data_IF_909514740070
#
_entry.id   IF_909514740070
#
_cell.length_a   1.000
_cell.length_b   1.000
_cell.length_c   1.000
_cell.angle_alpha   90.00
_cell.angle_beta   90.00
_cell.angle_gamma   90.00
#
_symmetry.space_group_name_H-M   'P 1'
#
loop_
_entity.id
_entity.type
_entity.pdbx_description
1 polymer ?
#
# COMPACT_ATOMS: atom_id res chain seq x y z
N UNK A 1 0.73 -7.46 -9.06
CA UNK A 1 -0.35 -7.09 -10.10
C UNK A 1 0.74 -6.79 -11.14
N UNK A 2 -0.48 -7.32 -12.80
CA UNK A 2 0.86 -7.18 -13.83
C UNK A 2 -0.26 -6.77 -14.91
N UNK A 3 0.30 -6.21 -16.24
CA UNK A 3 -0.95 -6.02 -17.40
C UNK A 3 -2.35 -6.02 -16.82
N UNK A 4 -2.79 -4.97 -15.49
CA UNK A 4 -4.23 -4.30 -15.90
C UNK A 4 -4.96 -3.26 -15.90
N UNK A 5 -6.09 -3.28 -15.74
CA UNK A 5 -6.49 -1.86 -15.93
C UNK A 5 -7.64 -1.32 -14.97
N UNK A 6 -7.52 -1.74 -13.54
CA UNK A 6 -8.09 -1.62 -12.25
C UNK A 6 -8.12 -2.35 -11.43
N UNK A 7 -8.61 -2.13 -10.13
CA UNK A 7 -9.04 -2.79 -8.85
C UNK A 7 -7.70 -3.67 -8.26
N UNK A 8 -6.27 -3.35 -8.39
CA UNK A 8 -5.67 -3.40 -7.84
C UNK A 8 -5.08 -3.45 -6.40
N UNK A 9 -6.05 -3.35 -5.27
CA UNK A 9 -7.33 -3.74 -5.28
C UNK A 9 -8.54 -2.60 -5.16
N UNK A 10 -9.99 -3.05 -4.91
CA UNK A 10 -11.01 -1.83 -4.88
C UNK A 10 -11.25 -2.69 -3.34
N UNK A 11 -11.49 -1.52 -2.31
CA UNK A 11 -11.52 -2.01 -0.80
C UNK A 11 -12.69 -0.93 -0.43
N UNK A 12 -13.61 -1.27 0.01
CA UNK A 12 -14.96 -0.74 0.22
C UNK A 12 -15.82 -1.73 0.99
N UNK A 13 -16.73 -1.38 2.15
CA UNK A 13 -17.50 -2.07 2.81
C UNK A 13 -18.51 -1.40 3.21
N UNK A 14 -19.65 -0.97 2.97
CA UNK A 14 -20.99 -0.58 3.37
C UNK A 14 -21.51 -0.88 4.75
N UNK A 15 -21.02 -1.60 4.89
CA UNK A 15 -21.52 -2.45 6.59
C UNK A 15 -20.47 -2.12 7.59
N UNK A 16 -19.47 -1.51 7.41
CA UNK A 16 -18.78 -1.55 8.29
C UNK A 16 -17.11 -0.87 7.89
N UNK A 17 -15.95 -1.42 9.02
CA UNK A 17 -14.36 -1.45 7.58
C UNK A 17 -14.39 -2.49 7.49
N UNK A 18 -13.27 -2.21 6.63
CA UNK A 18 -11.91 -3.37 5.69
C UNK A 18 -10.81 -2.40 6.25
N UNK A 19 -9.94 -3.12 7.18
CA UNK A 19 -8.76 -2.92 7.70
C UNK A 19 -7.50 -4.07 6.96
N UNK A 20 -6.70 -2.79 6.08
CA UNK A 20 -6.18 -3.65 4.73
C UNK A 20 -4.28 -2.99 5.10
N UNK A 21 -3.66 -4.00 5.56
CA UNK A 21 -2.25 -3.46 5.35
C UNK A 21 -1.17 -4.04 3.83
N UNK A 22 -1.39 -2.82 3.19
CA UNK A 22 -0.89 -3.14 1.72
C UNK A 22 0.39 -3.01 1.01
N UNK A 23 1.11 -4.16 1.65
CA UNK A 23 3.23 -4.15 1.97
C UNK A 23 3.39 -5.03 0.73
N UNK A 24 4.76 -4.35 0.74
CA UNK A 24 5.58 -5.16 -0.31
C UNK A 24 4.99 -5.73 -1.93
N UNK A 25 4.08 -5.10 -2.49
CA UNK A 25 3.49 -5.78 -3.77
C UNK A 25 4.36 -4.87 -4.72
N UNK A 26 4.65 -5.39 -6.08
CA UNK A 26 4.93 -5.12 -6.94
C UNK A 26 3.87 -4.68 -8.02
N UNK A 27 3.58 -3.52 -8.45
CA UNK A 27 2.62 -3.21 -9.25
C UNK A 27 3.42 -3.12 -11.02
N UNK A 28 2.77 -3.43 -11.91
CA UNK A 28 4.19 -3.34 -13.09
C UNK A 28 2.57 -3.20 -14.23
N UNK A 29 2.97 -2.10 -15.61
CA UNK A 29 2.21 -1.92 -16.50
C UNK A 29 0.56 -2.03 -15.82
N UNK A 30 0.34 -1.34 -15.49
CA UNK A 30 -1.28 -0.89 -15.38
C UNK A 30 -1.80 0.42 -15.75
N UNK A 31 -2.37 0.00 -16.83
CA UNK A 31 -2.92 1.14 -17.92
C UNK A 31 -3.89 2.38 -17.29
N UNK A 32 -4.68 1.75 -16.10
CA UNK A 32 -5.63 2.72 -15.77
C UNK A 32 -5.40 2.77 -14.20
N UNK A 33 -5.88 2.17 -13.20
CA UNK A 33 -5.44 2.89 -11.45
C UNK A 33 -5.14 1.18 -11.11
N UNK A 34 -4.54 1.15 -9.61
CA UNK A 34 -4.04 0.22 -9.19
C UNK A 34 -5.08 0.44 -8.44
N UNK A 35 -4.81 1.17 -6.98
CA UNK A 35 -5.78 1.08 -6.04
C UNK A 35 -7.24 1.91 -6.17
N UNK A 36 -8.14 1.76 -5.47
CA UNK A 36 -9.27 2.25 -5.49
C UNK A 36 -9.91 2.03 -3.91
N UNK A 37 -9.67 3.25 -3.31
CA UNK A 37 -10.55 3.03 -1.65
C UNK A 37 -11.99 3.60 -1.85
N UNK A 38 -13.02 3.02 -1.73
CA UNK A 38 -14.51 3.48 -1.25
C UNK A 38 -14.61 3.67 -0.07
N UNK A 39 -15.75 3.73 0.61
CA UNK A 39 -16.29 3.94 2.13
C UNK A 39 -15.58 2.71 2.50
N UNK A 40 -15.67 2.96 4.03
CA UNK A 40 -15.87 1.76 4.67
C UNK A 40 -13.84 1.14 4.70
N UNK A 41 -12.86 2.07 3.95
CA UNK A 41 -11.68 1.32 3.97
C UNK A 41 -10.97 2.15 4.60
N UNK A 42 -9.71 1.30 5.56
CA UNK A 42 -8.59 2.09 6.51
C UNK A 42 -7.65 1.58 5.72
N UNK A 43 -6.62 1.71 4.76
CA UNK A 43 -5.40 1.48 3.98
C UNK A 43 -4.52 1.75 4.24
N UNK A 44 -3.19 0.79 5.51
CA UNK A 44 -1.86 1.02 5.34
C UNK A 44 -0.94 0.66 3.67
N UNK A 45 -0.68 2.15 2.80
CA UNK A 45 0.23 1.65 1.83
C UNK A 45 1.91 1.75 2.57
N UNK A 46 2.86 0.80 2.28
CA UNK A 46 4.23 0.62 2.27
C UNK A 46 4.66 0.03 1.88
N UNK A 47 5.96 0.34 1.45
CA UNK A 47 7.03 -0.34 0.72
C UNK A 47 6.45 -1.22 -0.47
N UNK A 48 5.72 -0.28 -1.34
CA UNK A 48 5.08 -1.25 -2.55
C UNK A 48 5.47 -0.37 -3.76
N UNK A 49 6.11 -1.19 -4.93
CA UNK A 49 6.49 -0.75 -5.95
C UNK A 49 5.74 -0.41 -6.77
N UNK A 50 5.66 0.41 -7.42
CA UNK A 50 4.52 1.00 -8.78
C UNK A 50 5.66 1.28 -10.13
N UNK A 51 5.25 0.45 -11.16
CA UNK A 51 6.30 0.77 -11.91
C UNK A 51 5.68 0.48 -13.17
N UNK A 52 4.83 1.47 -14.25
CA UNK A 52 4.78 2.24 -15.32
C UNK A 52 3.03 1.83 -15.01
N UNK A 53 2.44 2.25 -13.85
CA UNK A 53 0.66 2.43 -13.56
C UNK A 53 0.98 3.79 -13.73
N UNK A 54 -0.43 3.95 -14.81
CA UNK A 54 -0.90 5.27 -14.94
C UNK A 54 -1.26 5.91 -13.71
N UNK A 55 -2.48 5.27 -12.91
CA UNK A 55 -3.19 5.99 -11.49
C UNK A 55 -2.67 4.84 -10.74
N UNK A 56 -1.90 5.71 -9.65
CA UNK A 56 -1.62 4.81 -8.23
C UNK A 56 -2.63 4.74 -7.76
N UNK A 57 -3.62 5.40 -7.51
CA UNK A 57 -4.85 5.72 -6.46
C UNK A 57 -6.27 6.51 -7.31
N UNK A 58 -6.98 5.92 -7.22
CA UNK A 58 -7.57 6.64 -7.69
C UNK A 58 -8.65 8.33 -7.36
N UNK A 59 -7.89 8.15 -5.78
CA UNK A 59 -8.17 9.51 -4.95
C UNK A 59 -9.63 9.48 -4.26
N UNK A 60 -10.62 8.49 -4.34
CA UNK A 60 -11.50 8.46 -3.92
C UNK A 60 -11.63 9.22 -2.42
N UNK A 61 -12.62 9.87 -1.78
CA UNK A 61 -12.86 10.91 -0.59
C UNK A 61 -13.50 9.90 0.38
N UNK A 62 -13.66 9.33 -0.10
CA UNK A 62 -14.96 8.36 1.17
C UNK A 62 -14.02 7.40 1.79
N UNK A 63 -12.98 6.96 0.88
CA UNK A 63 -11.60 6.11 1.36
C UNK A 63 -10.80 6.34 2.40
N UNK A 64 -10.75 6.40 3.48
CA UNK A 64 -9.62 6.22 4.03
C UNK A 64 -8.21 5.40 4.40
N UNK A 65 -6.63 6.10 3.87
CA UNK A 65 -5.86 5.45 3.23
C UNK A 65 -4.59 6.56 3.93
N UNK A 66 -3.71 5.60 4.27
CA UNK A 66 -2.36 6.21 4.64
C UNK A 66 -1.25 5.78 3.62
N UNK A 67 -0.78 6.62 2.99
CA UNK A 67 0.50 6.57 1.92
C UNK A 67 1.46 6.85 2.54
N UNK A 68 2.55 5.55 2.45
CA UNK A 68 3.72 6.08 3.15
C UNK A 68 4.82 6.74 1.89
N UNK A 69 4.28 7.96 1.44
CA UNK A 69 5.17 8.84 0.27
C UNK A 69 6.49 9.87 0.52
N UNK A 70 6.56 10.18 1.91
CA UNK A 70 7.76 11.08 2.19
C UNK A 70 8.34 9.99 3.76
N UNK A 71 9.44 10.89 4.23
CA UNK A 71 9.92 10.41 5.16
C UNK A 71 9.47 11.12 6.71
N UNK A 72 8.54 12.23 6.54
CA UNK A 72 7.80 12.50 7.72
C UNK A 72 6.89 11.00 7.92
N UNK A 73 6.04 10.73 7.21
CA UNK A 73 5.06 9.90 6.88
C UNK A 73 5.91 8.01 7.34
N UNK A 74 6.68 7.69 7.18
CA UNK A 74 7.65 6.76 7.52
C UNK A 74 7.91 6.82 8.92
N UNK A 75 7.90 7.91 9.39
CA UNK A 75 8.99 8.34 10.95
C UNK A 75 8.24 8.44 11.95
N UNK A 76 7.71 9.43 12.58
CA UNK A 76 6.87 9.53 13.74
C UNK A 76 5.64 8.55 13.86
N UNK A 77 4.96 9.06 12.87
CA UNK A 77 3.32 8.78 12.85
C UNK A 77 3.69 6.56 12.84
N UNK A 78 4.37 6.19 12.03
CA UNK A 78 4.79 5.11 12.15
C UNK A 78 5.17 4.47 13.54
N UNK A 79 6.30 4.87 14.33
CA UNK A 79 7.09 4.50 15.21
C UNK A 79 6.31 4.46 16.37
N UNK A 80 5.47 5.62 16.23
CA UNK A 80 4.42 5.79 17.46
C UNK A 80 3.33 4.76 18.07
N UNK A 81 2.78 4.58 16.55
CA UNK A 81 1.25 3.85 16.40
C UNK A 81 1.76 2.45 16.14
N UNK A 82 2.39 1.62 15.25
CA UNK A 82 2.53 0.48 15.31
C UNK A 82 3.78 -0.41 15.69
N UNK A 83 4.39 0.68 16.57
CA UNK A 83 5.93 0.99 17.23
C UNK A 83 7.18 0.07 15.69
N UNK A 84 7.01 1.08 15.08
CA UNK A 84 7.93 0.58 13.84
C UNK A 84 8.06 1.76 12.63
N UNK A 85 9.30 2.26 11.87
CA UNK A 85 9.51 3.10 10.87
C UNK A 85 8.15 2.33 9.76
N UNK A 86 8.06 2.94 9.09
CA UNK A 86 7.50 2.16 7.71
C UNK A 86 8.37 2.27 6.63
N UNK A 87 8.11 1.44 5.38
CA UNK A 87 8.52 1.87 4.54
C UNK A 87 7.76 2.75 3.13
N UNK A 88 8.79 3.53 2.49
CA UNK A 88 8.10 4.52 2.03
C UNK A 88 7.81 4.03 0.28
N UNK A 89 6.71 4.12 0.13
CA UNK A 89 6.41 3.86 -1.22
C UNK A 89 7.34 4.31 -3.16
N UNK A 90 7.47 3.49 -3.73
CA UNK A 90 8.56 3.59 -5.35
C UNK A 90 7.57 3.84 -5.80
N UNK A 91 7.52 4.90 -7.11
CA UNK A 91 6.91 5.13 -8.24
C UNK A 91 8.64 5.41 -9.16
N UNK A 92 8.00 4.78 -10.64
CA UNK A 92 9.23 4.23 -11.58
C UNK A 92 8.23 4.27 -12.83
N UNK A 93 8.45 5.53 -13.59
CA UNK A 93 7.18 5.97 -15.08
C UNK A 93 6.01 5.63 -14.90
N UNK A 94 5.33 6.00 -13.37
CA UNK A 94 4.15 5.86 -13.04
C UNK A 94 3.61 6.88 -12.68
N UNK A 95 2.58 7.34 -12.55
CA UNK A 95 2.11 8.66 -11.45
C UNK A 95 2.84 8.67 -10.21
N UNK A 96 2.00 10.05 -9.49
CA UNK A 96 2.69 10.46 -8.42
C UNK A 96 2.41 9.50 -7.23
N UNK A 97 3.11 9.08 -6.39
CA UNK A 97 2.60 8.44 -5.44
C UNK A 97 1.26 9.65 -4.72
N UNK A 98 0.43 9.02 -3.99
CA UNK A 98 -0.78 9.94 -3.25
C UNK A 98 -0.31 10.33 -2.03
N UNK A 99 -0.43 11.62 -1.93
CA UNK A 99 -0.31 12.48 -0.30
C UNK A 99 -1.22 12.10 0.29
N UNK A 100 -1.74 10.98 0.77
CA UNK A 100 -2.63 10.79 1.76
C UNK A 100 -2.45 9.93 3.21
N UNK A 101 -2.96 10.86 4.35
CA UNK A 101 -2.29 10.60 5.17
C UNK A 101 -3.13 10.36 6.50
N UNK A 102 -4.45 10.25 6.62
CA UNK A 102 -5.53 9.96 7.16
C UNK A 102 -5.04 9.31 8.54
N UNK A 103 -4.96 9.76 9.76
CA UNK A 103 -4.83 9.20 10.99
C UNK A 103 -5.46 7.88 11.53
N UNK A 104 -6.76 8.06 11.24
CA UNK A 104 -7.79 6.67 11.59
C UNK A 104 -7.05 5.43 11.21
N UNK A 105 -6.40 5.63 10.09
CA UNK A 105 -5.78 3.99 9.89
C UNK A 105 -4.89 4.18 10.59
N UNK A 106 -3.69 4.57 11.08
CA UNK A 106 -2.13 4.57 11.63
C UNK A 106 -3.54 3.80 13.00
N UNK A 107 -4.69 4.67 13.81
CA UNK A 107 -5.54 4.15 14.79
C UNK A 107 -5.73 2.94 14.66
N UNK A 108 -6.19 2.48 13.63
CA UNK A 108 -6.93 1.25 13.17
C UNK A 108 -6.09 0.31 13.54
N UNK A 109 -4.82 0.69 12.87
CA UNK A 109 -3.89 -1.02 12.30
C UNK A 109 -3.18 -0.95 13.44
N UNK A 110 -2.70 -0.26 14.05
CA UNK A 110 -2.55 -0.36 15.86
C UNK A 110 -2.70 -1.80 16.44
N UNK A 111 -3.85 -2.19 16.23
CA UNK A 111 -4.94 -3.05 17.09
C UNK A 111 -4.15 -4.69 16.78
N UNK A 112 -3.84 -4.61 15.39
CA UNK A 112 -3.58 -5.76 14.80
C UNK A 112 -2.09 -6.02 15.05
N UNK A 113 -1.46 -7.32 15.70
CA UNK A 113 0.14 -7.66 15.71
C UNK A 113 0.61 -7.99 14.76
N UNK A 114 -0.14 -8.41 13.26
CA UNK A 114 0.29 -8.63 12.32
C UNK A 114 0.55 -7.42 11.85
N UNK A 115 0.32 -6.50 11.46
CA UNK A 115 0.89 -5.22 11.02
C UNK A 115 2.22 -4.83 11.98
N UNK A 116 1.57 -4.66 12.85
CA UNK A 116 3.00 -4.16 14.11
C UNK A 116 4.47 -5.11 14.14
N UNK A 117 4.18 -6.32 13.85
CA UNK A 117 5.31 -7.36 13.84
C UNK A 117 5.72 -7.72 12.25
N UNK A 118 5.03 -7.14 11.28
CA UNK A 118 5.85 -7.48 10.30
C UNK A 118 6.50 -6.27 10.15
N UNK A 119 8.19 -6.44 9.38
CA UNK A 119 9.45 -6.00 8.58
C UNK A 119 9.33 -5.80 7.24
N UNK A 120 9.00 -4.63 6.90
CA UNK A 120 8.65 -4.58 5.29
C UNK A 120 10.65 -4.71 5.13
N UNK A 121 10.60 -5.23 3.38
CA UNK A 121 11.73 -5.11 2.90
C UNK A 121 11.65 -3.82 2.26
N UNK A 122 12.76 -3.70 2.39
CA UNK A 122 13.61 -2.07 1.78
C UNK A 122 12.49 -2.25 0.17
N UNK A 123 11.79 -0.85 -0.43
CA UNK A 123 11.27 -0.64 -1.46
C UNK A 123 12.20 -1.43 -2.77
N UNK A 124 13.15 -1.01 -2.98
CA UNK A 124 14.42 -1.17 -3.66
C UNK A 124 14.65 -2.89 -4.00
N UNK A 125 14.49 -3.82 -2.71
CA UNK A 125 14.66 -5.23 -3.47
C UNK A 125 13.30 -5.65 -3.75
N UNK A 126 11.95 -5.12 -3.91
CA UNK A 126 10.60 -5.52 -4.05
C UNK A 126 10.19 -6.02 -5.31
N UNK A 127 10.78 -5.23 -6.48
CA UNK A 127 10.73 -6.01 -7.72
C UNK A 127 11.57 -7.40 -7.79
N UNK A 128 12.56 -7.10 -7.59
CA UNK A 128 13.62 -8.12 -7.99
C UNK A 128 13.31 -9.94 -6.84
N UNK A 129 12.68 -9.38 -5.98
CA UNK A 129 12.21 -10.25 -4.79
C UNK A 129 10.80 -11.15 -5.55
N UNK A 130 9.82 -9.89 -5.66
CA UNK A 130 8.09 -10.24 -6.01
C UNK A 130 8.63 -10.86 -7.53
N UNK A 131 9.40 -10.58 -7.96
CA UNK A 131 9.36 -11.52 -9.71
C UNK A 131 10.03 -12.67 -8.98
N UNK A 132 10.66 -13.01 -8.49
CA UNK A 132 11.54 -14.27 -8.04
C UNK A 132 10.50 -15.22 -7.54
N UNK A 133 9.37 -14.80 -6.83
CA UNK A 133 9.34 -15.47 -5.55
C UNK A 133 7.45 -15.64 -5.35
N UNK A 134 7.05 -15.18 -6.04
CA UNK A 134 5.32 -14.72 -6.43
C UNK A 134 5.20 -15.94 -7.47
N UNK A 135 3.97 -16.27 -7.05
CA UNK A 135 3.07 -17.28 -8.06
C UNK A 135 3.35 -18.89 -7.94
N UNK A 136 2.41 -19.37 -8.70
CA UNK A 136 2.48 -21.01 -8.78
C UNK A 136 3.49 -21.36 -8.63
N UNK A 137 4.11 -21.99 -8.24
CA UNK A 137 5.12 -23.11 -8.14
C UNK A 137 6.78 -22.94 -7.31
N UNK A 138 6.28 -21.40 -6.79
CA UNK A 138 7.40 -20.92 -5.69
C UNK A 138 7.03 -21.35 -4.13
N UNK A 139 7.76 -21.72 -3.87
CA UNK A 139 7.80 -22.32 -2.63
C UNK A 139 9.18 -21.73 -1.52
N UNK A 140 8.71 -20.85 -0.66
CA UNK A 140 9.86 -20.56 -0.03
C UNK A 140 9.35 -20.21 1.22
#
# INVERSE_FOLDING_TARGET
>A
MTNSIGRGPHIGYDGGYQYVHLVNNYYENVQGHAIDAAAGTQVLVEGNYFNKVTTIDTGNADGSEYFVATVDQAGTPCSSTIGRYCEWNKSAGSGAIPNRASTSVMTALKAYSAVKGYTPKSVNDVQAYVIANAGVGKVN
#
